data_IF_115631432966
#
_entry.id   IF_115631432966
#
_cell.length_a   1.000
_cell.length_b   1.000
_cell.length_c   1.000
_cell.angle_alpha   90.00
_cell.angle_beta   90.00
_cell.angle_gamma   90.00
#
_symmetry.space_group_name_H-M   'P 1'
#
loop_
_entity.id
_entity.type
_entity.pdbx_description
1 polymer ?
#
# COMPACT_ATOMS: atom_id res chain seq x y z
N UNK A 1 -21.07 -9.95 -7.31
CA UNK A 1 -21.06 -8.34 -7.58
C UNK A 1 -21.15 -7.56 -6.70
N UNK A 2 -19.72 -7.07 -6.62
CA UNK A 2 -19.71 -5.75 -5.36
C UNK A 2 -20.34 -4.70 -6.22
N UNK A 3 -21.24 -3.90 -5.32
CA UNK A 3 -21.49 -2.81 -5.11
C UNK A 3 -20.80 -1.77 -4.87
N UNK A 4 -20.54 -1.03 -5.53
CA UNK A 4 -19.97 0.37 -5.16
C UNK A 4 -20.61 0.96 -4.54
N UNK A 5 -20.26 1.63 -3.49
CA UNK A 5 -20.74 2.53 -2.18
C UNK A 5 -19.96 4.00 -2.38
N UNK A 6 -20.05 4.59 -3.83
CA UNK A 6 -19.31 5.89 -4.14
C UNK A 6 -17.79 6.09 -3.46
N UNK A 7 -17.36 4.86 -2.25
CA UNK A 7 -16.22 5.49 -1.58
C UNK A 7 -14.58 5.15 -2.21
N UNK A 8 -14.72 4.61 -3.64
CA UNK A 8 -13.90 4.19 -4.40
C UNK A 8 -12.39 3.01 -3.78
N UNK A 9 -12.24 2.43 -4.89
CA UNK A 9 -11.41 1.64 -4.70
C UNK A 9 -10.81 1.07 -5.52
N UNK A 10 -8.96 0.52 -4.91
CA UNK A 10 -7.73 0.71 -5.83
C UNK A 10 -7.69 -0.92 -5.58
N UNK A 11 -7.41 -1.52 -6.56
CA UNK A 11 -6.81 -2.74 -6.39
C UNK A 11 -5.23 -2.82 -6.59
N UNK A 12 -4.61 -3.65 -5.97
CA UNK A 12 -3.08 -3.28 -5.92
C UNK A 12 -2.28 -4.52 -5.98
N UNK A 13 -1.49 -4.87 -6.62
CA UNK A 13 0.11 -5.81 -7.71
C UNK A 13 0.65 -5.77 -6.58
N UNK A 14 1.89 -6.40 -6.82
CA UNK A 14 3.31 -6.71 -6.16
C UNK A 14 4.39 -5.50 -5.46
N UNK A 15 3.32 -3.90 -6.50
CA UNK A 15 4.87 -3.12 -5.52
C UNK A 15 3.70 -2.47 -4.35
N UNK A 16 2.82 -2.39 -4.30
CA UNK A 16 2.24 -2.02 -3.13
C UNK A 16 1.50 -3.65 -2.51
N UNK A 17 1.97 -3.87 -1.91
CA UNK A 17 1.75 -4.96 -0.67
C UNK A 17 0.78 -5.29 0.32
N UNK A 18 -0.43 -5.78 0.50
CA UNK A 18 -1.04 -5.65 2.14
C UNK A 18 -0.08 -7.19 2.55
N UNK A 19 0.13 -6.09 4.09
CA UNK A 19 0.88 -7.38 4.84
C UNK A 19 0.11 -8.21 5.57
N UNK A 20 0.42 -9.91 5.90
CA UNK A 20 -0.22 -10.15 6.52
C UNK A 20 -1.08 -9.80 7.79
N UNK A 21 -2.84 -9.83 8.00
CA UNK A 21 -3.24 -9.29 9.04
C UNK A 21 -4.24 -8.13 8.34
N UNK A 22 -3.70 -7.32 6.89
CA UNK A 22 -4.48 -5.81 6.70
C UNK A 22 -4.74 -4.87 7.02
N UNK A 23 -3.47 -4.56 8.06
CA UNK A 23 -3.44 -3.03 8.78
C UNK A 23 -2.15 -2.87 8.43
N UNK A 24 -1.14 -3.07 7.48
CA UNK A 24 -0.54 -2.38 6.87
C UNK A 24 -0.05 -2.80 5.51
N UNK A 25 0.85 -1.98 4.76
CA UNK A 25 1.55 -2.16 3.54
C UNK A 25 2.76 -2.01 3.23
N UNK A 26 3.33 -2.72 2.49
CA UNK A 26 4.77 -2.87 2.26
C UNK A 26 5.00 -2.64 1.04
N UNK A 27 6.63 -1.95 0.60
CA UNK A 27 6.78 -1.62 -1.13
C UNK A 27 8.16 -2.82 -0.93
N UNK A 28 8.08 -3.24 -2.51
CA UNK A 28 9.36 -4.18 -2.92
C UNK A 28 9.85 -3.88 -4.54
N UNK A 29 10.99 -3.74 -4.25
CA UNK A 29 11.17 -4.17 -5.79
C UNK A 29 11.21 -5.48 -6.51
N UNK A 30 11.86 -6.35 -5.42
CA UNK A 30 11.88 -7.73 -5.68
C UNK A 30 11.26 -8.81 -4.53
N UNK A 31 10.20 -8.92 -4.29
CA UNK A 31 9.87 -10.19 -3.15
C UNK A 31 10.67 -11.63 -3.59
N UNK A 32 11.24 -12.19 -4.34
CA UNK A 32 12.05 -13.48 -4.48
C UNK A 32 13.65 -13.19 -3.83
N UNK A 33 13.67 -11.94 -4.25
CA UNK A 33 15.28 -11.23 -3.80
C UNK A 33 15.17 -10.46 -2.50
N UNK A 34 14.17 -10.29 -1.75
CA UNK A 34 14.20 -9.13 -0.44
C UNK A 34 14.05 -7.98 -0.55
N UNK A 35 13.95 -7.34 -2.02
CA UNK A 35 14.67 -6.23 -2.48
C UNK A 35 13.77 -5.13 -2.00
N UNK A 36 14.13 -3.96 -1.60
CA UNK A 36 13.22 -3.11 -0.84
C UNK A 36 13.25 -1.71 -1.80
N UNK A 37 11.90 -1.05 -2.33
CA UNK A 37 11.95 -0.02 -3.36
C UNK A 37 12.71 1.03 -2.40
N UNK A 38 13.91 2.21 -3.26
CA UNK A 38 14.11 2.90 -3.31
C UNK A 38 13.32 4.19 -2.35
N UNK A 39 13.58 5.16 -1.48
CA UNK A 39 12.66 6.01 -0.82
C UNK A 39 12.18 6.72 -2.26
N UNK A 40 12.77 7.02 -2.86
CA UNK A 40 12.32 7.87 -4.04
C UNK A 40 10.99 7.36 -4.93
N UNK A 41 11.56 5.95 -5.20
CA UNK A 41 9.96 5.51 -6.03
C UNK A 41 8.81 5.41 -4.92
N UNK A 42 8.85 5.06 -3.55
CA UNK A 42 8.00 4.98 -2.52
C UNK A 42 7.20 6.57 -2.42
N UNK A 43 8.05 7.41 -2.58
CA UNK A 43 7.86 8.94 -2.29
C UNK A 43 6.68 9.20 -4.00
N UNK A 44 7.02 8.54 -4.79
CA UNK A 44 6.62 8.75 -5.92
C UNK A 44 5.25 8.47 -5.80
N UNK A 45 5.15 7.08 -5.46
CA UNK A 45 3.72 6.30 -5.22
C UNK A 45 3.10 7.36 -4.69
N UNK A 46 3.32 7.73 -3.26
CA UNK A 46 2.66 8.72 -2.25
C UNK A 46 1.72 10.01 -3.28
N UNK A 47 2.82 10.16 -3.91
CA UNK A 47 2.52 11.49 -4.54
C UNK A 47 1.31 11.26 -5.92
N UNK A 48 1.14 10.34 -6.32
CA UNK A 48 0.58 9.34 -7.11
C UNK A 48 -1.05 9.30 -6.99
N UNK A 49 -1.58 9.29 -5.13
CA UNK A 49 -1.85 8.59 -4.33
C UNK A 49 -2.59 9.74 -3.83
N UNK A 50 -2.18 10.86 -3.31
CA UNK A 50 -2.34 12.36 -2.87
C UNK A 50 -4.34 12.48 -3.36
N UNK A 51 -4.19 12.60 -4.82
CA UNK A 51 -5.54 13.37 -4.99
C UNK A 51 -6.91 12.01 -5.75
N UNK A 52 -6.11 10.36 -5.31
CA UNK A 52 -7.08 9.61 -5.19
C UNK A 52 -7.47 8.97 -3.80
N UNK A 53 -9.30 9.25 -3.84
CA UNK A 53 -10.24 8.87 -2.86
C UNK A 53 -10.85 7.51 -2.75
N UNK A 54 -9.89 6.47 -2.24
CA UNK A 54 -9.75 5.53 -1.81
C UNK A 54 -10.50 4.69 -0.33
N UNK A 55 -11.37 4.06 0.11
CA UNK A 55 -11.36 3.78 1.55
C UNK A 55 -10.99 2.15 1.43
N UNK A 56 -10.97 1.58 0.47
CA UNK A 56 -10.93 0.22 0.24
C UNK A 56 -9.62 -0.25 -0.11
N UNK A 57 -8.94 -1.11 -0.28
CA UNK A 57 -7.91 -1.29 -0.60
C UNK A 57 -7.67 -3.01 -1.16
N UNK A 58 -7.91 -3.52 -1.88
CA UNK A 58 -7.65 -5.06 -2.02
C UNK A 58 -6.36 -5.39 -3.06
N UNK A 59 -5.79 -6.98 -2.17
CA UNK A 59 -4.48 -6.96 -2.45
C UNK A 59 -4.08 -8.10 -3.34
N UNK A 60 -3.29 -8.85 -3.52
CA UNK A 60 -3.24 -9.97 -4.90
C UNK A 60 -3.18 -11.13 -4.03
N UNK A 61 -3.52 -11.21 -2.46
CA UNK A 61 -3.19 -12.74 -2.51
C UNK A 61 -4.52 -12.75 -1.55
N UNK A 62 -5.09 -13.95 -0.89
CA UNK A 62 -6.26 -14.18 -0.11
C UNK A 62 -6.00 -13.23 1.12
N UNK A 63 -6.74 -12.82 1.98
CA UNK A 63 -6.79 -12.29 2.98
C UNK A 63 -5.69 -11.17 3.34
N UNK A 64 -5.68 -10.54 2.47
CA UNK A 64 -4.32 -9.14 2.04
C UNK A 64 -5.99 -8.15 1.18
N UNK A 65 -6.93 -8.04 1.94
CA UNK A 65 -7.83 -7.15 1.64
C UNK A 65 -8.10 -5.74 3.07
N UNK A 66 -7.78 -4.77 2.76
CA UNK A 66 -8.07 -3.89 3.62
C UNK A 66 -9.52 -3.07 3.13
N UNK A 67 -10.62 -3.38 4.10
CA UNK A 67 -12.00 -3.35 3.80
C UNK A 67 -12.40 -1.79 4.29
N UNK A 68 -11.42 -1.09 4.80
CA UNK A 68 -11.63 0.37 5.35
C UNK A 68 -10.40 1.06 5.93
N UNK A 69 -10.39 2.68 6.22
CA UNK A 69 -9.44 3.38 5.87
C UNK A 69 -8.43 2.86 5.48
N UNK A 70 -7.92 2.30 4.19
CA UNK A 70 -6.81 2.23 3.39
C UNK A 70 -6.07 3.67 3.33
N UNK A 71 -6.33 4.45 2.93
CA UNK A 71 -5.49 5.47 2.87
C UNK A 71 -4.89 6.31 3.83
N UNK A 72 -5.58 5.92 5.07
CA UNK A 72 -5.04 6.44 6.33
C UNK A 72 -3.27 5.11 6.48
N UNK A 73 -4.08 3.79 6.50
CA UNK A 73 -2.69 2.89 6.41
C UNK A 73 -2.03 3.24 5.52
N UNK A 74 -2.20 3.02 4.53
CA UNK A 74 -1.41 3.25 3.23
C UNK A 74 -0.29 4.58 3.86
N UNK A 75 -0.72 5.50 4.33
CA UNK A 75 0.27 7.19 4.80
C UNK A 75 1.29 6.24 5.70
N UNK A 76 0.53 5.82 6.73
CA UNK A 76 0.92 5.46 8.17
C UNK A 76 2.59 4.57 7.61
N UNK A 77 2.29 3.72 6.97
CA UNK A 77 2.97 2.34 5.94
C UNK A 77 4.73 3.03 5.63
N UNK A 78 3.79 4.73 4.63
CA UNK A 78 4.96 5.18 3.69
C UNK A 78 5.39 5.73 4.51
N UNK A 79 5.03 6.39 5.47
CA UNK A 79 6.02 7.44 7.16
C UNK A 79 6.78 5.87 7.47
N UNK A 80 6.36 5.08 7.90
CA UNK A 80 6.78 3.82 8.57
C UNK A 80 8.09 3.41 7.82
N UNK A 81 7.98 3.69 6.50
CA UNK A 81 8.90 2.33 5.65
C UNK A 81 10.28 3.85 5.26
N UNK A 82 9.76 4.92 5.01
CA UNK A 82 10.93 5.85 4.74
C UNK A 82 11.56 6.13 6.00
N UNK A 83 10.94 5.89 7.20
CA UNK A 83 11.97 6.16 8.86
C UNK A 83 12.62 5.13 8.88
N UNK A 84 12.37 3.67 8.04
CA UNK A 84 13.35 2.43 8.63
C UNK A 84 14.65 2.65 7.82
N UNK A 85 14.18 2.86 6.09
CA UNK A 85 15.46 3.54 5.13
C UNK A 85 16.58 4.44 5.52
N UNK A 86 16.38 5.60 6.86
CA UNK A 86 16.86 6.87 6.72
C UNK A 86 18.01 6.04 7.89
N UNK A 87 17.67 5.35 8.77
CA UNK A 87 18.13 4.47 10.16
C UNK A 87 19.41 4.11 9.71
N UNK A 88 20.34 4.32 8.49
CA UNK A 88 21.24 3.89 8.06
C UNK A 88 22.84 4.76 7.90
#
# INVERSE_FOLDING_TARGET
MHIDDGEGIILVGDILQVTPGADAVSFMWSYPNMLPLPASAVIHIMHALQDVRFDRLYGAFEGQDIKSNARQIVVRSVRKYLACLRKE
#
